data_IF_083447876627
#
_entry.id   IF_083447876627
#
_cell.length_a   1.000
_cell.length_b   1.000
_cell.length_c   1.000
_cell.angle_alpha   90.00
_cell.angle_beta   90.00
_cell.angle_gamma   90.00
#
_symmetry.space_group_name_H-M   'P 1'
#
loop_
_entity.id
_entity.type
_entity.pdbx_description
1 polymer ?
#
# COMPACT_ATOMS: atom_id res chain seq x y z
N UNK A 1 8.00 10.37 -19.84
CA UNK A 1 7.29 9.32 -20.52
C UNK A 1 7.60 7.98 -20.17
N UNK A 2 8.90 7.76 -20.35
CA UNK A 2 9.33 6.16 -19.82
C UNK A 2 8.86 5.58 -18.74
N UNK A 3 9.16 6.27 -17.81
CA UNK A 3 8.66 5.37 -16.39
C UNK A 3 7.10 5.38 -15.86
N UNK A 4 6.46 5.85 -16.75
CA UNK A 4 4.88 5.99 -16.85
C UNK A 4 4.45 4.21 -17.49
N UNK A 5 5.17 4.75 -18.74
CA UNK A 5 4.69 3.30 -19.55
C UNK A 5 5.07 2.17 -19.05
N UNK A 6 6.63 2.11 -18.29
CA UNK A 6 6.91 0.99 -17.74
C UNK A 6 5.89 0.07 -16.40
N UNK A 7 5.03 1.21 -16.00
CA UNK A 7 4.73 0.65 -14.55
C UNK A 7 3.41 0.52 -14.84
N UNK A 8 2.85 1.26 -16.47
CA UNK A 8 1.63 0.76 -16.24
C UNK A 8 1.45 -0.72 -17.45
N UNK A 9 3.18 -1.21 -18.09
CA UNK A 9 3.64 -2.33 -18.37
C UNK A 9 3.49 -3.39 -17.47
N UNK A 10 4.11 -3.47 -16.28
CA UNK A 10 4.49 -4.12 -14.94
C UNK A 10 2.81 -4.37 -14.64
N UNK A 11 1.66 -3.52 -14.39
CA UNK A 11 0.77 -3.86 -14.25
C UNK A 11 -0.19 -4.68 -15.76
N UNK A 12 0.26 -4.29 -16.48
CA UNK A 12 -0.88 -5.21 -17.76
C UNK A 12 -0.08 -6.72 -17.87
N UNK A 13 1.17 -6.83 -16.96
CA UNK A 13 1.37 -8.19 -16.78
C UNK A 13 1.13 -8.84 -16.27
N UNK A 14 0.78 -8.00 -14.74
CA UNK A 14 0.83 -9.05 -13.61
C UNK A 14 -0.77 -9.56 -14.03
N UNK A 15 -1.83 -8.52 -14.70
CA UNK A 15 -3.15 -8.81 -14.92
C UNK A 15 -3.26 -10.30 -15.90
N UNK A 16 -2.26 -10.66 -16.69
CA UNK A 16 -2.85 -11.32 -17.62
C UNK A 16 -3.09 -13.12 -17.16
N UNK A 17 -2.54 -12.97 -16.04
CA UNK A 17 -2.98 -14.36 -15.60
C UNK A 17 -4.44 -14.36 -14.47
N UNK A 18 -4.97 -13.02 -13.83
CA UNK A 18 -6.08 -13.17 -13.11
C UNK A 18 -5.45 -13.40 -11.73
N UNK A 19 -4.30 -12.87 -11.38
CA UNK A 19 -3.80 -12.86 -10.19
C UNK A 19 -5.06 -12.53 -9.10
N UNK A 20 -4.98 -13.87 -7.99
CA UNK A 20 -5.53 -13.90 -7.04
C UNK A 20 -5.23 -12.76 -5.69
N UNK A 21 -3.89 -12.56 -5.99
CA UNK A 21 -3.16 -11.98 -4.71
C UNK A 21 -1.91 -11.32 -5.43
N UNK A 22 -1.58 -9.69 -5.61
CA UNK A 22 -0.80 -8.62 -6.13
C UNK A 22 -0.13 -8.19 -4.97
N UNK A 23 1.44 -8.17 -4.95
CA UNK A 23 1.85 -7.98 -4.03
C UNK A 23 2.81 -6.70 -4.60
N UNK A 24 2.41 -5.43 -4.20
CA UNK A 24 3.55 -4.75 -4.71
C UNK A 24 4.01 -4.19 -3.10
N UNK A 25 5.86 -3.69 -3.55
CA UNK A 25 6.22 -3.17 -2.71
C UNK A 25 6.72 -1.75 -2.93
N UNK A 26 6.42 -0.23 -2.38
CA UNK A 26 7.13 0.78 -2.36
C UNK A 26 6.35 0.76 -4.37
N UNK A 27 5.22 1.05 -4.34
CA UNK A 27 5.01 1.00 -6.06
C UNK A 27 4.78 2.41 -6.19
N UNK A 28 4.94 3.40 -5.32
CA UNK A 28 4.78 5.22 -5.53
C UNK A 28 5.80 5.87 -5.36
N UNK A 29 6.96 5.12 -4.83
CA UNK A 29 8.14 5.62 -4.71
C UNK A 29 9.09 6.08 -5.75
N UNK A 30 9.46 7.71 -5.92
CA UNK A 30 10.31 8.21 -6.90
C UNK A 30 9.44 8.55 -8.00
N UNK A 31 7.85 8.66 -7.74
CA UNK A 31 7.04 8.51 -9.11
C UNK A 31 6.27 9.48 -8.74
N UNK A 32 5.90 10.81 -10.02
CA UNK A 32 5.44 11.72 -9.86
C UNK A 32 4.14 11.66 -9.28
N UNK A 33 2.88 12.77 -8.77
CA UNK A 33 1.80 12.93 -8.56
C UNK A 33 0.63 12.54 -9.62
N UNK A 34 0.69 12.63 -10.70
CA UNK A 34 -0.22 11.90 -11.78
C UNK A 34 0.02 10.63 -11.88
N UNK A 35 1.73 10.12 -12.28
CA UNK A 35 1.56 8.95 -12.27
C UNK A 35 1.44 7.99 -10.48
N UNK A 36 1.42 8.45 -9.72
CA UNK A 36 0.90 7.99 -8.36
C UNK A 36 -0.68 7.95 -8.61
N UNK A 37 -1.49 8.65 -9.28
CA UNK A 37 -2.74 8.69 -9.16
C UNK A 37 -3.28 7.60 -9.89
N UNK A 38 -2.60 7.37 -11.36
CA UNK A 38 -2.45 6.09 -12.04
C UNK A 38 -2.67 4.57 -11.14
N UNK A 39 -1.37 4.46 -10.65
CA UNK A 39 -1.31 3.53 -9.72
C UNK A 39 -2.38 3.37 -8.82
N UNK A 40 -3.03 3.85 -8.00
CA UNK A 40 -3.99 4.37 -7.48
C UNK A 40 -5.06 3.99 -8.12
N UNK A 41 -5.55 4.52 -9.34
CA UNK A 41 -6.73 3.95 -9.95
C UNK A 41 -6.54 2.11 -10.28
N UNK A 42 -5.30 1.81 -10.55
CA UNK A 42 -5.27 0.45 -11.12
C UNK A 42 -5.41 -0.60 -9.96
N UNK A 43 -4.62 -0.11 -8.87
CA UNK A 43 -4.93 -1.17 -7.72
C UNK A 43 -6.34 -1.24 -7.36
N UNK A 44 -7.12 -0.02 -7.23
CA UNK A 44 -8.19 0.27 -7.31
C UNK A 44 -9.44 -0.66 -7.95
N UNK A 45 -9.06 -1.01 -9.37
CA UNK A 45 -9.34 -1.68 -9.92
C UNK A 45 -9.37 -3.32 -10.10
N UNK A 46 -8.08 -3.43 -10.03
CA UNK A 46 -7.94 -4.99 -9.30
C UNK A 46 -8.67 -5.38 -8.45
N UNK A 47 -8.69 -4.93 -6.90
CA UNK A 47 -9.75 -5.26 -5.89
C UNK A 47 -10.82 -4.98 -6.36
N UNK A 48 -11.05 -4.46 -7.54
CA UNK A 48 -12.47 -4.68 -7.86
C UNK A 48 -13.08 -5.83 -8.48
N UNK A 49 -11.80 -6.28 -9.28
CA UNK A 49 -12.04 -7.52 -10.16
C UNK A 49 -11.39 -8.91 -9.26
N UNK A 50 -11.85 -8.42 -7.62
CA UNK A 50 -11.29 -9.92 -6.58
C UNK A 50 -10.16 -10.34 -6.33
N UNK A 51 -9.01 -8.92 -6.84
CA UNK A 51 -7.20 -9.50 -6.60
C UNK A 51 -7.45 -8.80 -5.24
N UNK A 52 -6.82 -10.09 -4.29
CA UNK A 52 -6.32 -9.02 -3.17
C UNK A 52 -5.01 -8.60 -3.30
N UNK A 53 -4.73 -7.11 -2.61
CA UNK A 53 -3.60 -6.69 -2.51
C UNK A 53 -2.89 -6.42 -1.36
N UNK A 54 -1.79 -6.57 -1.56
CA UNK A 54 -0.86 -6.25 -0.16
C UNK A 54 0.51 -5.54 -0.59
N UNK A 55 0.26 -4.21 -0.11
CA UNK A 55 0.94 -3.07 -0.22
C UNK A 55 1.86 -2.37 0.90
N UNK A 56 3.39 -2.04 0.24
CA UNK A 56 3.90 -1.77 1.49
C UNK A 56 4.27 -0.36 0.79
N UNK A 57 4.23 0.53 1.66
CA UNK A 57 4.50 2.02 1.94
C UNK A 57 5.14 2.76 2.92
N UNK A 58 5.69 3.57 3.00
CA UNK A 58 6.45 4.82 3.86
C UNK A 58 5.56 5.79 3.58
N UNK A 59 4.75 6.10 3.00
CA UNK A 59 3.71 7.12 2.74
C UNK A 59 2.84 6.95 3.69
N UNK A 60 2.63 8.01 4.65
CA UNK A 60 0.87 7.39 5.36
C UNK A 60 0.05 7.36 4.93
N UNK A 61 0.03 8.96 4.29
CA UNK A 61 -1.52 9.49 3.67
C UNK A 61 -1.89 8.57 2.50
N UNK A 62 -0.90 7.67 1.89
CA UNK A 62 -1.23 6.40 0.83
C UNK A 62 -1.53 5.45 1.54
N UNK A 63 -1.30 4.99 2.62
CA UNK A 63 -1.76 3.79 3.30
C UNK A 63 -2.90 3.91 3.72
N UNK A 64 -3.12 5.24 4.19
CA UNK A 64 -4.54 5.60 4.73
C UNK A 64 -5.78 5.47 3.88
N UNK A 65 -5.14 5.89 2.45
CA UNK A 65 -6.13 5.98 1.57
C UNK A 65 -6.76 5.05 0.66
N UNK A 66 -5.06 4.09 0.84
CA UNK A 66 -5.47 2.99 -0.78
C UNK A 66 -5.98 1.48 0.24
N UNK A 67 -6.02 1.49 1.84
CA UNK A 67 -5.63 0.22 2.13
C UNK A 67 -7.00 0.17 3.29
N UNK A 68 -7.71 -1.42 3.31
CA UNK A 68 -8.95 -1.12 4.23
C UNK A 68 -8.06 -2.00 5.47
N UNK A 69 -7.16 -2.49 5.71
CA UNK A 69 -6.35 -2.90 6.30
C UNK A 69 -4.96 -2.13 6.85
N UNK A 70 -3.93 -2.41 7.69
CA UNK A 70 -2.48 -1.88 7.86
C UNK A 70 -2.15 -2.69 9.25
N UNK A 71 -0.88 -3.51 8.41
CA UNK A 71 -0.13 -3.72 9.18
C UNK A 71 1.07 -3.07 9.54
N UNK A 72 1.21 -2.82 11.03
CA UNK A 72 2.29 -2.18 11.47
C UNK A 72 3.33 -2.94 11.71
N UNK A 73 4.52 -3.14 11.36
CA UNK A 73 5.55 -3.97 11.17
C UNK A 73 6.65 -2.97 12.49
N UNK A 74 7.48 -4.00 13.29
CA UNK A 74 8.29 -3.21 14.08
C UNK A 74 9.66 -4.36 14.24
N UNK A 75 10.89 -4.03 13.94
CA UNK A 75 11.86 -4.92 14.41
C UNK A 75 11.74 -7.01 13.58
N UNK A 76 11.09 -6.70 12.79
CA UNK A 76 10.85 -7.50 12.28
C UNK A 76 9.50 -8.45 12.54
N UNK A 77 8.80 -7.71 13.10
CA UNK A 77 7.42 -8.51 14.13
C UNK A 77 6.07 -7.69 13.68
N UNK A 78 5.06 -8.30 13.68
CA UNK A 78 3.80 -7.35 13.41
C UNK A 78 3.57 -6.91 14.99
N UNK A 79 3.71 -5.90 14.97
CA UNK A 79 3.25 -5.00 15.99
C UNK A 79 1.50 -4.78 16.21
N UNK A 80 1.17 -4.05 15.04
CA UNK A 80 -0.69 -4.14 15.25
C UNK A 80 -1.42 -4.54 13.56
N UNK A 81 -2.50 -4.69 14.12
CA UNK A 81 -3.31 -5.05 12.86
C UNK A 81 -4.52 -3.92 13.14
N UNK A 82 -4.50 -2.88 11.79
CA UNK A 82 -5.48 -2.16 12.33
C UNK A 82 -6.39 -1.66 11.06
N UNK A 83 -7.50 -1.39 11.47
CA UNK A 83 -8.45 -0.61 10.20
C UNK A 83 -7.82 0.72 9.89
N UNK A 84 -7.87 0.58 8.60
CA UNK A 84 -7.72 2.10 8.26
C UNK A 84 -9.20 3.06 8.31
N UNK A 85 -9.97 2.51 8.33
CA UNK A 85 -11.00 3.78 8.37
C UNK A 85 -10.91 4.52 9.62
N UNK A 86 -11.41 5.74 9.42
CA UNK A 86 -11.57 7.06 10.50
C UNK A 86 -9.93 6.98 11.17
N UNK A 87 -9.45 6.60 10.26
CA UNK A 87 -8.12 6.97 11.12
C UNK A 87 -6.74 8.12 10.37
N UNK A 88 -6.17 8.71 11.29
CA UNK A 88 -5.83 10.08 10.77
C UNK A 88 -4.11 9.56 10.65
N UNK A 89 -3.45 10.41 10.09
CA UNK A 89 -1.71 10.11 10.19
C UNK A 89 -1.28 10.40 11.44
N UNK A 90 -1.85 11.15 12.23
CA UNK A 90 -1.31 11.27 13.40
C UNK A 90 -1.65 10.17 14.49
N UNK A 91 -2.74 9.41 14.20
CA UNK A 91 -3.13 8.48 14.54
C UNK A 91 -2.32 7.12 14.39
N UNK A 92 -1.97 6.77 12.94
CA UNK A 92 -1.43 5.91 12.62
C UNK A 92 0.20 5.98 13.17
N UNK A 93 0.51 7.27 13.18
CA UNK A 93 1.89 7.41 13.16
C UNK A 93 2.19 7.03 15.19
N UNK A 94 1.16 7.43 16.09
CA UNK A 94 1.27 7.15 17.17
C UNK A 94 1.92 5.73 17.40
N UNK A 95 1.07 4.55 17.06
CA UNK A 95 1.77 3.53 17.02
C UNK A 95 2.57 2.87 16.68
N UNK A 96 3.41 3.26 15.93
CA UNK A 96 4.77 3.69 15.74
C UNK A 96 5.89 3.51 17.39
N UNK A 97 5.48 4.27 18.01
CA UNK A 97 6.11 5.04 19.06
C UNK A 97 5.82 4.42 20.18
N UNK A 98 4.55 4.09 20.90
CA UNK A 98 3.97 3.17 21.22
C UNK A 98 3.90 1.77 21.47
N UNK A 99 4.55 0.99 20.72
CA UNK A 99 4.56 -0.27 20.40
C UNK A 99 6.60 -0.43 21.16
N UNK A 100 7.02 0.54 20.91
CA UNK A 100 8.72 0.66 21.77
C UNK A 100 8.42 -0.29 22.93
N UNK A 101 7.70 0.85 23.62
CA UNK A 101 7.46 0.20 25.03
C UNK A 101 6.64 -1.48 25.48
N UNK A 102 6.15 -1.94 24.40
CA UNK A 102 5.20 -3.33 24.74
C UNK A 102 6.49 -4.08 24.17
N UNK A 103 7.19 -4.32 23.32
CA UNK A 103 7.77 -5.21 22.81
C UNK A 103 8.84 -5.39 23.92
N UNK A 104 9.01 -4.55 24.89
CA UNK A 104 10.23 -5.13 25.75
C UNK A 104 9.34 -5.31 27.04
#
# INVERSE_FOLDING_TARGET
MGSEMCIRDSFARGLRGNPRLLLLDEPTRGVDIGAKYDIYLLVRELSARGCSVILTSTDLPEVLGMCDRILVMQHGRQAHLLESAQMTSADLLSYFFTDNEAAV
#
